data_IF_029723263469
#
_entry.id   IF_029723263469
#
_cell.length_a   1.000
_cell.length_b   1.000
_cell.length_c   1.000
_cell.angle_alpha   90.00
_cell.angle_beta   90.00
_cell.angle_gamma   90.00
#
_symmetry.space_group_name_H-M   'P 1'
#
loop_
_entity.id
_entity.type
_entity.pdbx_description
1 polymer ?
#
# COMPACT_ATOMS: atom_id res chain seq x y z
N UNK A 1 -35.94 33.75 11.62
CA UNK A 1 -34.77 32.66 12.56
C UNK A 1 -33.46 33.08 12.97
N UNK A 2 -32.96 32.93 13.98
CA UNK A 2 -31.83 33.69 14.42
C UNK A 2 -30.55 33.42 14.06
N UNK A 3 -29.88 34.23 13.24
CA UNK A 3 -28.59 33.24 12.88
C UNK A 3 -27.35 32.73 13.26
N UNK A 4 -27.75 33.42 14.63
CA UNK A 4 -27.19 31.81 15.73
C UNK A 4 -27.62 30.57 15.97
N UNK A 5 -29.10 30.60 16.42
CA UNK A 5 -29.44 29.01 16.21
C UNK A 5 -29.09 28.48 15.12
N UNK A 6 -29.31 29.38 13.43
CA UNK A 6 -29.08 28.82 12.39
C UNK A 6 -27.29 27.77 12.38
N UNK A 7 -26.22 28.82 12.93
CA UNK A 7 -24.78 28.29 13.43
C UNK A 7 -24.91 27.28 14.44
N UNK A 8 -25.77 26.98 15.15
CA UNK A 8 -25.40 25.73 16.37
C UNK A 8 -25.67 24.68 15.99
N UNK A 9 -27.03 24.41 14.89
CA UNK A 9 -27.96 23.51 14.05
C UNK A 9 -26.70 23.08 13.32
N UNK A 10 -26.17 23.73 12.30
CA UNK A 10 -25.10 23.82 11.72
C UNK A 10 -24.03 22.78 11.93
N UNK A 11 -23.44 23.19 13.00
CA UNK A 11 -22.29 22.43 14.21
C UNK A 11 -23.12 21.49 14.57
N UNK A 12 -23.81 20.98 15.09
CA UNK A 12 -24.40 20.07 15.54
C UNK A 12 -24.38 19.35 14.81
N UNK A 13 -25.05 19.09 13.93
CA UNK A 13 -25.04 18.40 12.45
C UNK A 13 -23.44 17.52 11.71
N UNK A 14 -22.72 18.86 11.20
CA UNK A 14 -21.72 18.45 10.93
C UNK A 14 -20.77 17.72 12.03
N UNK A 15 -21.05 17.87 13.28
CA UNK A 15 -20.71 17.12 14.39
C UNK A 15 -20.60 15.18 14.77
N UNK A 16 -22.04 15.48 14.52
CA UNK A 16 -22.98 14.32 14.25
C UNK A 16 -22.57 13.57 12.97
N UNK A 17 -22.06 14.55 11.97
CA UNK A 17 -21.38 13.41 10.67
C UNK A 17 -20.26 12.73 10.49
N UNK A 18 -19.57 13.61 11.33
CA UNK A 18 -18.07 13.71 11.12
C UNK A 18 -18.16 11.76 13.00
N UNK A 19 -18.95 12.31 13.73
CA UNK A 19 -18.98 11.24 14.56
C UNK A 19 -19.49 9.90 13.95
N UNK A 20 -20.32 10.23 13.31
CA UNK A 20 -20.94 9.16 12.69
C UNK A 20 -19.86 7.94 11.50
N UNK A 21 -19.39 8.94 10.78
CA UNK A 21 -18.20 8.44 10.15
C UNK A 21 -16.65 7.50 10.98
N UNK A 22 -16.43 8.85 11.69
CA UNK A 22 -15.90 7.73 12.91
C UNK A 22 -16.16 6.44 13.42
N UNK A 23 -17.12 6.62 14.17
CA UNK A 23 -17.97 5.55 14.77
C UNK A 23 -18.14 4.10 13.66
N UNK A 24 -18.70 4.50 12.29
CA UNK A 24 -18.75 2.93 11.43
C UNK A 24 -17.43 2.34 10.88
N UNK A 25 -16.10 3.58 11.45
CA UNK A 25 -14.81 2.66 11.13
C UNK A 25 -14.35 3.29 9.80
N UNK A 26 -14.76 4.02 8.73
CA UNK A 26 -14.15 5.09 7.74
C UNK A 26 -13.16 5.80 8.27
N UNK A 27 -12.61 5.76 9.38
CA UNK A 27 -11.30 6.26 9.95
C UNK A 27 -10.09 4.99 9.65
N UNK A 28 -10.51 3.98 10.21
CA UNK A 28 -9.29 2.75 10.09
C UNK A 28 -8.87 2.69 8.92
N UNK A 29 -7.49 2.44 9.17
CA UNK A 29 -6.51 2.00 8.27
C UNK A 29 -7.24 0.65 7.99
N UNK A 30 -7.50 0.10 6.58
CA UNK A 30 -7.69 -1.27 6.29
C UNK A 30 -5.77 -1.84 6.74
N UNK A 31 -6.39 -3.09 7.03
CA UNK A 31 -5.17 -4.67 7.15
C UNK A 31 -5.37 -5.53 6.53
N UNK A 32 -4.32 -6.10 5.61
CA UNK A 32 -4.85 -7.64 5.72
C UNK A 32 -4.16 -8.47 6.79
N UNK A 33 -5.70 -9.31 6.63
CA UNK A 33 -5.31 -10.46 7.76
C UNK A 33 -4.24 -11.80 7.55
N UNK A 34 -4.37 -11.67 5.99
CA UNK A 34 -3.29 -12.73 5.73
C UNK A 34 -2.88 -12.43 4.25
N UNK A 35 -2.05 -13.48 3.98
CA UNK A 35 -1.75 -13.48 2.32
C UNK A 35 -2.20 -13.83 1.18
N UNK A 36 -3.33 -15.06 1.79
CA UNK A 36 -4.78 -15.28 0.45
C UNK A 36 -5.55 -13.67 0.61
N UNK A 37 -5.54 -13.19 1.46
CA UNK A 37 -6.61 -11.60 1.65
C UNK A 37 -6.14 -10.70 0.96
N UNK A 38 -4.44 -10.89 0.79
CA UNK A 38 -3.77 -9.77 -0.20
C UNK A 38 -4.15 -10.72 -1.81
N UNK A 39 -3.51 -11.71 -1.65
CA UNK A 39 -4.02 -12.43 -3.23
C UNK A 39 -5.71 -11.93 -3.70
N UNK A 40 -6.77 -12.07 -3.02
CA UNK A 40 -7.95 -12.31 -3.66
C UNK A 40 -8.14 -10.60 -4.15
N UNK A 41 -8.00 -9.75 -2.87
CA UNK A 41 -7.72 -8.37 -2.74
C UNK A 41 -7.34 -7.80 -4.82
N UNK A 42 -5.90 -8.53 -4.89
CA UNK A 42 -5.07 -8.56 -5.88
C UNK A 42 -5.61 -9.20 -7.47
N UNK A 43 -6.38 -9.89 -7.02
CA UNK A 43 -7.37 -10.65 -8.18
C UNK A 43 -8.41 -10.04 -8.35
N UNK A 44 -8.62 -9.05 -7.59
CA UNK A 44 -10.42 -8.60 -8.21
C UNK A 44 -9.71 -7.61 -9.04
N UNK A 45 -8.86 -6.81 -9.47
CA UNK A 45 -8.20 -6.01 -10.46
C UNK A 45 -7.40 -6.79 -11.50
N UNK A 46 -6.98 -7.65 -11.14
CA UNK A 46 -5.66 -8.16 -11.96
C UNK A 46 -6.24 -10.01 -12.17
N UNK A 47 -6.94 -10.26 -12.68
CA UNK A 47 -7.41 -12.13 -12.52
C UNK A 47 -6.86 -12.74 -13.13
N UNK A 48 -5.85 -12.40 -13.94
CA UNK A 48 -5.43 -13.52 -15.01
C UNK A 48 -3.75 -13.87 -14.27
N UNK A 49 -3.64 -12.57 -13.58
CA UNK A 49 -2.07 -12.99 -12.66
C UNK A 49 -2.11 -14.12 -11.67
N UNK A 50 -0.67 -14.44 -11.53
CA UNK A 50 -0.74 -15.68 -10.80
C UNK A 50 0.50 -15.37 -10.12
N UNK A 51 0.30 -14.70 -9.26
CA UNK A 51 1.67 -14.57 -8.47
C UNK A 51 2.42 -15.80 -7.45
N UNK A 52 3.91 -15.74 -7.81
CA UNK A 52 4.31 -16.93 -7.21
C UNK A 52 4.58 -17.09 -6.03
N UNK A 53 4.49 -15.48 -5.31
CA UNK A 53 4.90 -15.51 -3.64
C UNK A 53 4.10 -14.25 -3.24
N UNK A 54 3.76 -14.09 -2.00
CA UNK A 54 3.29 -12.98 -1.30
C UNK A 54 3.90 -12.79 -0.28
N UNK A 55 4.48 -11.62 -0.24
CA UNK A 55 5.14 -11.03 1.31
C UNK A 55 4.44 -9.95 1.76
N UNK A 56 4.10 -9.87 3.33
CA UNK A 56 3.05 -9.26 3.76
C UNK A 56 4.22 -7.66 4.77
N UNK A 57 3.91 -6.61 4.98
CA UNK A 57 4.64 -6.21 5.77
C UNK A 57 4.17 -6.45 7.13
N UNK A 58 5.04 -5.90 8.27
CA UNK A 58 4.55 -6.10 9.69
C UNK A 58 3.42 -5.85 9.52
N UNK A 59 3.25 -4.43 9.68
CA UNK A 59 1.80 -3.46 10.18
C UNK A 59 0.58 -4.74 9.53
N UNK A 60 0.97 -5.19 8.42
CA UNK A 60 0.10 -6.09 7.71
C UNK A 60 -0.77 -4.44 6.69
N UNK A 61 -0.03 -3.60 6.35
CA UNK A 61 -1.02 -2.77 5.94
C UNK A 61 -0.60 -2.45 4.46
N UNK A 62 0.25 -3.45 3.82
CA UNK A 62 0.85 -3.55 1.91
C UNK A 62 1.06 -4.78 2.23
N UNK A 63 1.19 -5.46 0.86
CA UNK A 63 1.65 -7.19 0.34
C UNK A 63 2.07 -6.55 -1.17
N UNK A 64 3.52 -7.35 -1.28
CA UNK A 64 4.18 -7.47 -2.28
C UNK A 64 3.77 -9.01 -3.08
N UNK A 65 4.07 -8.96 -4.03
CA UNK A 65 3.39 -10.50 -4.87
C UNK A 65 4.18 -10.07 -6.40
N UNK A 66 5.11 -12.05 -6.24
CA UNK A 66 6.06 -11.65 -7.16
C UNK A 66 5.07 -11.94 -8.33
N UNK A 67 5.02 -12.01 -9.36
CA UNK A 67 4.19 -11.90 -11.21
C UNK A 67 4.83 -13.09 -11.76
N UNK A 68 6.61 -12.45 -11.94
CA UNK A 68 6.65 -13.11 -12.92
C UNK A 68 7.88 -12.38 -13.24
N UNK A 69 8.94 -12.22 -14.00
CA UNK A 69 10.02 -11.83 -14.37
C UNK A 69 9.87 -10.57 -14.51
N UNK A 70 10.95 -9.73 -13.49
CA UNK A 70 10.85 -8.22 -13.39
C UNK A 70 9.30 -7.51 -12.81
N UNK A 71 8.34 -8.19 -12.82
CA UNK A 71 7.18 -7.73 -12.19
C UNK A 71 7.25 -7.79 -10.65
N UNK A 72 6.36 -7.23 -9.95
CA UNK A 72 5.77 -6.97 -8.78
C UNK A 72 4.51 -6.48 -8.89
N UNK A 73 3.55 -7.03 -7.91
CA UNK A 73 2.21 -6.56 -7.80
C UNK A 73 2.34 -5.91 -5.95
N UNK A 74 1.97 -4.85 -6.18
CA UNK A 74 1.82 -4.29 -4.65
C UNK A 74 0.08 -4.02 -4.38
N UNK A 75 0.10 -4.27 -3.23
CA UNK A 75 -1.33 -4.37 -2.24
C UNK A 75 -1.09 -3.22 -1.40
N UNK A 76 -1.68 -2.50 -1.18
CA UNK A 76 -1.28 -1.10 -0.01
C UNK A 76 -2.60 -0.67 0.13
N UNK A 77 -2.50 -0.34 1.53
CA UNK A 77 -3.79 0.04 2.25
C UNK A 77 -3.96 1.69 2.17
N UNK A 78 -5.08 2.42 2.09
CA UNK A 78 -5.25 3.51 1.52
C UNK A 78 -6.45 3.71 2.15
N UNK A 79 -6.47 4.77 3.63
CA UNK A 79 -7.59 5.01 4.21
C UNK A 79 -8.09 3.40 4.69
N UNK A 80 -9.43 3.36 4.46
CA UNK A 80 -10.47 2.18 4.73
C UNK A 80 -10.69 1.19 3.49
N UNK A 81 -9.49 1.61 2.54
CA UNK A 81 -9.14 0.93 1.22
C UNK A 81 -8.30 0.04 1.28
N UNK A 82 -7.89 -0.75 -0.24
CA UNK A 82 -6.86 -1.14 -0.75
C UNK A 82 -6.37 -0.98 -2.00
N UNK A 83 -5.33 -0.11 -2.74
CA UNK A 83 -4.83 0.36 -3.86
C UNK A 83 -3.90 -1.34 -4.20
N UNK A 84 -4.28 -1.85 -5.07
CA UNK A 84 -3.51 -2.57 -6.20
C UNK A 84 -2.93 -1.95 -7.46
N UNK A 85 -1.63 -2.52 -7.83
CA UNK A 85 -0.82 -1.84 -8.29
C UNK A 85 0.11 -3.28 -9.30
N UNK A 86 0.55 -2.88 -10.27
CA UNK A 86 1.86 -4.06 -11.15
C UNK A 86 2.87 -3.00 -11.14
N UNK A 87 3.49 -3.25 -10.81
CA UNK A 87 5.06 -1.87 -11.09
C UNK A 87 6.61 -2.74 -11.74
N UNK A 88 7.42 -2.30 -12.18
CA UNK A 88 8.36 -2.65 -12.77
C UNK A 88 9.36 -2.19 -11.91
N UNK A 89 10.56 -2.37 -12.13
CA UNK A 89 12.11 -1.38 -11.82
C UNK A 89 12.33 0.17 -12.35
N UNK A 90 11.56 0.06 -13.98
CA UNK A 90 11.58 1.15 -14.34
C UNK A 90 10.61 2.24 -13.93
N UNK A 91 9.55 1.47 -12.99
CA UNK A 91 8.45 2.78 -12.44
C UNK A 91 8.63 2.74 -11.19
N UNK A 92 10.18 2.60 -10.32
CA UNK A 92 10.82 2.75 -9.03
C UNK A 92 11.90 3.97 -9.55
N UNK A 93 11.40 5.38 -9.02
CA UNK A 93 11.92 6.57 -8.65
C UNK A 93 13.49 6.30 -8.08
N UNK A 94 13.38 5.93 -6.86
CA UNK A 94 14.21 5.61 -6.14
C UNK A 94 13.72 4.19 -4.78
N UNK A 95 14.63 3.78 -4.22
CA UNK A 95 14.66 2.49 -3.85
C UNK A 95 16.08 2.13 -2.44
N UNK A 96 15.58 2.65 -1.41
CA UNK A 96 16.23 2.52 -0.01
C UNK A 96 16.37 1.23 0.88
N UNK A 97 16.76 0.76 1.20
CA UNK A 97 17.33 -0.42 2.24
C UNK A 97 17.05 0.47 3.89
N UNK A 98 16.58 0.92 4.01
CA UNK A 98 16.88 2.03 5.88
C UNK A 98 17.79 0.88 6.76
N UNK A 99 17.19 0.14 6.98
CA UNK A 99 17.71 -0.94 8.25
C UNK A 99 17.00 -2.48 7.28
N UNK A 100 17.69 -3.13 8.12
CA UNK A 100 17.15 -5.30 7.57
C UNK A 100 15.96 -5.28 6.95
N UNK A 101 15.13 -5.10 7.84
CA UNK A 101 13.36 -5.09 7.64
C UNK A 101 13.12 -4.15 7.14
N UNK A 102 13.58 -3.20 6.70
CA UNK A 102 12.57 -1.80 6.04
C UNK A 102 13.12 -1.35 5.13
N UNK A 103 12.55 -0.94 3.57
CA UNK A 103 12.40 -0.51 2.20
C UNK A 103 11.74 0.70 2.45
N UNK A 104 12.24 1.48 1.59
CA UNK A 104 11.71 3.27 1.66
C UNK A 104 11.80 2.79 -0.24
N UNK A 105 10.41 2.97 -0.91
CA UNK A 105 10.49 2.79 -2.04
C UNK A 105 9.54 4.27 -2.43
N UNK A 106 10.10 5.18 -3.65
CA UNK A 106 9.51 6.39 -4.55
C UNK A 106 9.50 5.80 -5.57
N UNK A 107 7.78 5.80 -6.12
CA UNK A 107 7.48 5.64 -7.48
C UNK A 107 7.46 6.61 -8.31
N UNK A 108 7.52 6.57 -9.79
CA UNK A 108 6.79 7.70 -10.78
C UNK A 108 5.51 8.21 -10.94
N UNK A 109 4.88 7.29 -10.17
CA UNK A 109 3.32 7.40 -10.25
C UNK A 109 2.95 8.78 -9.39
N UNK A 110 2.34 9.86 -9.60
CA UNK A 110 2.05 10.98 -8.67
C UNK A 110 0.86 10.77 -8.11
N UNK A 111 0.06 9.69 -8.28
CA UNK A 111 -1.69 9.77 -7.80
C UNK A 111 -1.16 8.35 -6.39
N UNK A 112 0.22 7.85 -6.44
CA UNK A 112 0.95 7.29 -5.59
C UNK A 112 2.18 7.19 -5.37
N UNK A 113 2.90 8.01 -4.51
CA UNK A 113 4.71 7.79 -4.71
C UNK A 113 5.69 6.97 -4.04
N UNK A 114 4.56 6.23 -3.59
CA UNK A 114 5.19 5.04 -2.78
C UNK A 114 5.61 5.16 -0.89
N UNK A 115 5.95 5.12 -0.39
CA UNK A 115 6.13 4.74 0.94
C UNK A 115 7.00 4.01 1.73
N UNK A 116 7.25 3.88 3.13
CA UNK A 116 7.91 3.62 4.02
C UNK A 116 7.20 1.66 4.30
N UNK A 117 7.99 0.88 4.70
CA UNK A 117 7.72 -0.80 4.32
C UNK A 117 8.62 -1.53 5.32
N UNK A 118 7.80 -1.83 6.45
CA UNK A 118 9.16 -2.82 7.05
C UNK A 118 7.92 -3.90 7.25
N UNK A 119 9.12 -5.70 7.30
CA UNK A 119 9.08 -6.32 7.01
C UNK A 119 8.71 -7.41 8.72
N UNK A 120 8.41 -8.33 8.43
CA UNK A 120 8.59 -9.25 9.95
C UNK A 120 10.20 -9.60 9.87
N UNK A 121 10.48 -10.30 8.44
CA UNK A 121 11.61 -10.92 8.38
C UNK A 121 12.35 -10.49 7.16
N UNK A 122 13.98 -10.38 7.33
CA UNK A 122 14.85 -9.49 6.39
C UNK A 122 14.84 -10.11 5.05
N UNK A 123 14.28 -12.01 5.14
CA UNK A 123 14.43 -12.46 3.88
C UNK A 123 12.97 -11.40 2.76
N UNK A 124 12.24 -11.52 3.37
CA UNK A 124 11.12 -10.79 2.85
C UNK A 124 11.52 -9.18 2.53
N UNK A 125 12.14 -8.71 3.26
CA UNK A 125 12.79 -7.16 2.67
C UNK A 125 13.85 -7.50 1.70
N UNK A 126 14.69 -7.83 1.97
CA UNK A 126 15.77 -8.35 0.86
C UNK A 126 14.67 -8.73 -0.38
N UNK A 127 14.30 -10.04 -0.56
CA UNK A 127 13.36 -10.54 -1.82
C UNK A 127 12.55 -8.95 -2.54
N UNK A 128 11.83 -8.67 -1.86
CA UNK A 128 11.43 -7.34 -2.49
C UNK A 128 12.05 -6.21 -3.18
N UNK A 129 12.71 -5.72 -2.13
CA UNK A 129 13.96 -4.56 -2.31
C UNK A 129 14.99 -5.63 -4.16
N UNK A 130 15.27 -6.61 -4.00
CA UNK A 130 16.05 -7.13 -5.04
C UNK A 130 14.95 -7.40 -6.31
N UNK A 131 13.58 -7.26 -6.00
CA UNK A 131 12.67 -7.89 -6.93
C UNK A 131 12.34 -6.13 -7.99
N UNK A 132 12.67 -5.52 -7.15
CA UNK A 132 12.18 -3.67 -7.69
C UNK A 132 13.40 -3.15 -7.96
N UNK A 133 15.00 -3.72 -8.04
CA UNK A 133 16.14 -2.61 -8.46
C UNK A 133 15.95 -3.21 -9.86
N UNK A 134 16.64 -1.84 -10.53
CA UNK A 134 17.24 -2.30 -11.61
C UNK A 134 18.22 -2.82 -11.83
N UNK A 135 18.10 -4.12 -12.71
CA UNK A 135 19.46 -5.11 -13.13
C UNK A 135 20.00 -4.50 -14.11
N UNK A 136 19.72 -3.65 -14.60
CA UNK A 136 20.56 -2.65 -15.54
C UNK A 136 22.28 -2.30 -15.42
N UNK A 137 21.97 -1.89 -13.93
CA UNK A 137 23.54 -0.95 -13.87
C UNK A 137 24.54 -2.12 -13.49
N UNK A 138 24.26 -3.50 -13.49
CA UNK A 138 25.39 -4.58 -12.85
C UNK A 138 25.89 -4.90 -14.25
N UNK A 139 25.95 -4.17 -15.82
CA UNK A 139 26.70 -5.15 -16.92
C UNK A 139 27.78 -3.48 -17.60
N UNK A 140 27.62 -2.34 -16.61
CA UNK A 140 28.44 -1.45 -17.42
C UNK A 140 29.52 -1.38 -16.14
N UNK A 141 30.19 -1.80 -15.38
CA UNK A 141 31.27 -1.97 -14.78
C UNK A 141 32.04 -2.89 -14.59
#
# INVERSE_FOLDING_TARGET
MSLPVLVVLVVIGIALSVAAVHFTGGTRTATLADAGQALARFAEDFPDEKPAAVRLTADRRAAFLALGPARTGIVSSIGDCFLTRIVTARDILALTVDDPLTISIRLGDFTWKGGRFAFAVEADAKAVAAALQDHRTREAA
#
